data_IF_815891676880
#
_entry.id   IF_815891676880
#
_cell.length_a   1.000
_cell.length_b   1.000
_cell.length_c   1.000
_cell.angle_alpha   90.00
_cell.angle_beta   90.00
_cell.angle_gamma   90.00
#
_symmetry.space_group_name_H-M   'P 1'
#
loop_
_entity.id
_entity.type
_entity.pdbx_description
1 polymer ?
#
# COMPACT_ATOMS: atom_id res chain seq x y z
N UNK A 1 -0.63 -12.64 28.42
CA UNK A 1 0.15 -12.34 27.27
C UNK A 1 -0.55 -10.47 27.18
N UNK A 2 0.22 -9.75 27.85
CA UNK A 2 -0.29 -8.63 27.21
C UNK A 2 -0.21 -7.55 25.77
N UNK A 3 0.58 -8.31 25.11
CA UNK A 3 1.18 -7.45 23.93
C UNK A 3 0.56 -8.43 22.87
N UNK A 4 0.22 -9.37 22.50
CA UNK A 4 -0.99 -10.49 22.01
C UNK A 4 -1.96 -9.63 22.04
N UNK A 5 -2.84 -9.30 23.14
CA UNK A 5 -3.94 -7.98 23.23
C UNK A 5 -3.86 -7.14 22.82
N UNK A 6 -2.77 -6.42 23.15
CA UNK A 6 -2.47 -4.92 22.34
C UNK A 6 -2.75 -4.62 21.20
N UNK A 7 -1.67 -5.84 20.56
CA UNK A 7 -1.84 -5.86 19.14
C UNK A 7 -2.94 -6.56 18.31
N UNK A 8 -3.44 -7.55 18.96
CA UNK A 8 -5.09 -7.80 18.70
C UNK A 8 -6.16 -6.49 18.52
N UNK A 9 -6.29 -6.35 19.92
CA UNK A 9 -6.94 -4.55 19.53
C UNK A 9 -6.93 -3.55 18.66
N UNK A 10 -5.19 -3.17 18.80
CA UNK A 10 -5.03 -2.20 17.14
C UNK A 10 -5.24 -2.45 16.64
N UNK A 11 -5.40 -4.20 15.65
CA UNK A 11 -5.80 -4.52 14.56
C UNK A 11 -7.54 -4.22 14.54
N UNK A 12 -8.31 -4.43 15.99
CA UNK A 12 -9.66 -4.52 15.16
C UNK A 12 -10.11 -2.55 15.50
N UNK A 13 -8.90 -1.80 16.15
CA UNK A 13 -9.50 -0.10 15.86
C UNK A 13 -9.10 0.06 14.58
N UNK A 14 -8.46 -0.45 13.58
CA UNK A 14 -7.99 -0.04 12.30
C UNK A 14 -9.06 -0.94 11.46
N UNK A 15 -9.49 -1.72 11.53
CA UNK A 15 -10.64 -2.07 10.78
C UNK A 15 -11.64 -1.47 10.83
N UNK A 16 -12.37 -1.06 12.48
CA UNK A 16 -12.87 -0.10 12.63
C UNK A 16 -12.92 1.20 11.64
N UNK A 17 -11.81 1.51 12.01
CA UNK A 17 -11.48 3.35 11.13
C UNK A 17 -11.80 3.10 9.70
N UNK A 18 -10.95 2.39 9.36
CA UNK A 18 -11.13 1.92 7.70
C UNK A 18 -12.71 1.85 6.98
N UNK A 19 -13.95 0.84 8.13
CA UNK A 19 -14.57 0.71 7.76
C UNK A 19 -15.44 2.10 7.61
N UNK A 20 -15.46 2.92 8.62
CA UNK A 20 -16.04 3.84 8.95
C UNK A 20 -15.57 4.87 8.08
N UNK A 21 -14.41 5.30 7.45
CA UNK A 21 -14.24 6.20 6.42
C UNK A 21 -14.47 5.50 4.83
N UNK A 22 -14.93 4.24 4.35
CA UNK A 22 -15.85 3.44 3.51
C UNK A 22 -17.15 3.66 3.57
N UNK A 23 -17.93 4.02 4.49
CA UNK A 23 -19.04 4.43 4.81
C UNK A 23 -19.34 6.08 4.54
N UNK A 24 -18.43 7.33 4.59
CA UNK A 24 -18.69 8.43 4.67
C UNK A 24 -18.20 8.68 2.96
N UNK A 25 -17.90 7.83 2.18
CA UNK A 25 -17.87 8.01 0.50
C UNK A 25 -19.18 8.10 -0.12
N UNK A 26 -19.96 7.20 -0.07
CA UNK A 26 -21.11 6.94 -0.16
C UNK A 26 -21.84 8.23 -0.05
N UNK A 27 -22.08 8.36 1.27
CA UNK A 27 -23.14 9.38 2.16
C UNK A 27 -22.54 10.98 1.70
N UNK A 28 -21.30 10.83 1.16
CA UNK A 28 -20.84 12.13 0.77
C UNK A 28 -20.79 12.93 -0.40
N UNK A 29 -21.32 11.86 -1.11
CA UNK A 29 -21.20 11.58 -2.57
C UNK A 29 -22.93 11.92 -3.17
N UNK A 30 -24.01 11.27 -2.32
CA UNK A 30 -25.54 11.32 -1.82
C UNK A 30 -25.34 12.67 -1.56
N UNK A 31 -24.99 13.64 -0.77
CA UNK A 31 -25.09 14.70 -0.22
C UNK A 31 -24.43 15.76 -1.17
N UNK A 32 -23.95 15.61 -1.84
CA UNK A 32 -22.97 16.60 -3.12
C UNK A 32 -24.50 16.10 -4.04
N UNK A 33 -24.61 15.34 -4.39
CA UNK A 33 -25.67 15.02 -5.75
C UNK A 33 -26.77 16.11 -5.14
N UNK A 34 -27.48 15.97 -3.77
CA UNK A 34 -28.47 16.65 -3.55
C UNK A 34 -28.33 18.44 -3.52
N UNK A 35 -27.02 18.99 -3.37
CA UNK A 35 -26.42 20.10 -3.25
C UNK A 35 -26.31 20.40 -4.10
N UNK A 36 -26.29 19.62 -5.40
CA UNK A 36 -25.79 20.53 -6.63
C UNK A 36 -27.22 20.69 -7.67
N UNK A 37 -28.42 19.45 -7.24
CA UNK A 37 -29.37 19.44 -7.96
C UNK A 37 -30.17 21.08 -7.46
N UNK A 38 -29.99 21.34 -6.02
CA UNK A 38 -30.66 22.59 -5.76
C UNK A 38 -29.52 24.19 -6.40
N UNK A 39 -28.81 23.83 -6.64
CA UNK A 39 -27.65 25.01 -6.60
C UNK A 39 -28.04 25.30 -8.01
N UNK A 40 -27.64 24.52 -9.33
CA UNK A 40 -28.45 24.21 -10.24
C UNK A 40 -27.41 25.43 -11.02
N UNK A 41 -25.28 25.61 -10.46
CA UNK A 41 -24.77 26.45 -11.13
C UNK A 41 -23.76 25.28 -11.48
N UNK A 42 -23.24 25.67 -12.72
CA UNK A 42 -22.00 24.49 -13.08
C UNK A 42 -20.74 24.73 -12.11
N UNK A 43 -20.57 26.11 -11.95
CA UNK A 43 -19.33 26.41 -10.90
C UNK A 43 -19.55 25.94 -9.79
N UNK A 44 -20.73 25.53 -9.09
CA UNK A 44 -21.03 24.63 -7.41
C UNK A 44 -20.33 23.15 -7.96
N UNK A 45 -21.22 22.52 -9.30
CA UNK A 45 -20.39 21.10 -9.82
C UNK A 45 -18.89 21.05 -9.59
N UNK A 46 -18.34 21.94 -10.29
CA UNK A 46 -16.68 21.98 -10.65
C UNK A 46 -16.02 22.40 -9.27
N UNK A 47 -16.17 22.94 -8.12
CA UNK A 47 -15.99 23.20 -7.19
C UNK A 47 -16.15 21.75 -6.01
N UNK A 48 -17.08 21.30 -6.11
CA UNK A 48 -17.32 20.15 -5.29
C UNK A 48 -16.69 19.05 -5.77
N UNK A 49 -16.76 19.05 -7.09
CA UNK A 49 -15.89 17.27 -7.96
C UNK A 49 -14.57 17.97 -6.90
N UNK A 50 -14.08 18.94 -7.70
CA UNK A 50 -12.55 19.18 -6.93
C UNK A 50 -12.18 18.84 -5.67
N UNK A 51 -13.16 19.05 -4.74
CA UNK A 51 -12.89 19.07 -3.75
C UNK A 51 -13.25 17.53 -3.26
N UNK A 52 -14.34 16.44 -3.55
CA UNK A 52 -14.38 15.45 -4.26
C UNK A 52 -13.25 14.59 -4.03
N UNK A 53 -12.76 15.15 -4.99
CA UNK A 53 -11.41 14.27 -5.64
C UNK A 53 -10.04 14.20 -4.54
N UNK A 54 -9.90 15.68 -4.24
CA UNK A 54 -9.03 15.68 -3.32
C UNK A 54 -9.20 15.02 -2.20
N UNK A 55 -10.46 15.13 -1.79
CA UNK A 55 -10.61 14.51 -0.22
C UNK A 55 -10.24 12.94 -0.68
N UNK A 56 -11.37 11.89 -1.95
CA UNK A 56 -11.00 11.04 -1.85
C UNK A 56 -9.13 10.63 -2.25
N UNK A 57 -8.76 11.23 -2.99
CA UNK A 57 -7.15 11.21 -2.78
C UNK A 57 -6.52 10.69 -1.85
N UNK A 58 -6.95 11.65 -0.88
CA UNK A 58 -6.33 12.18 0.44
C UNK A 58 -6.74 10.34 1.24
N UNK A 59 -8.16 9.94 1.33
CA UNK A 59 -8.51 8.72 2.21
C UNK A 59 -7.76 7.53 1.26
N UNK A 60 -7.50 7.20 0.21
CA UNK A 60 -6.63 6.65 -0.44
C UNK A 60 -5.30 6.39 -0.26
N UNK A 61 -4.81 7.56 0.13
CA UNK A 61 -3.08 7.78 0.82
C UNK A 61 -3.32 7.06 2.06
N UNK A 62 -4.04 7.47 3.03
CA UNK A 62 -4.29 7.26 4.21
C UNK A 62 -4.81 5.75 4.28
N UNK A 63 -5.22 5.22 3.63
CA UNK A 63 -6.01 3.95 3.31
C UNK A 63 -4.86 2.81 3.15
N UNK A 64 -4.32 3.40 2.50
CA UNK A 64 -2.24 2.94 1.94
C UNK A 64 -1.34 2.35 2.70
N UNK A 65 -2.00 3.61 3.56
CA UNK A 65 -0.80 3.69 5.38
C UNK A 65 -1.44 2.32 6.42
N UNK A 66 -2.84 2.83 6.22
CA UNK A 66 -3.46 1.55 6.90
C UNK A 66 -2.77 0.53 6.84
N UNK A 67 -3.23 -0.09 5.77
CA UNK A 67 -2.90 -1.51 4.73
C UNK A 67 -0.94 -1.75 5.06
N UNK A 68 -0.51 -0.73 5.09
CA UNK A 68 1.03 -1.16 5.77
C UNK A 68 1.41 -1.41 7.17
N UNK A 69 0.19 -1.03 8.18
CA UNK A 69 0.25 -1.19 9.54
C UNK A 69 -0.15 -2.45 9.87
N UNK A 70 -1.39 -2.21 9.45
CA UNK A 70 -2.69 -3.96 9.46
C UNK A 70 -1.42 -5.00 8.97
N UNK A 71 -0.71 -5.04 7.95
CA UNK A 71 0.14 -6.26 7.68
C UNK A 71 1.70 -6.45 8.27
N UNK A 72 1.85 -5.08 9.01
CA UNK A 72 2.89 -5.90 10.53
C UNK A 72 1.86 -6.04 11.53
N UNK A 73 0.73 -5.34 12.01
CA UNK A 73 0.22 -6.33 13.06
C UNK A 73 -0.24 -7.30 12.81
N UNK A 74 -0.65 -7.89 11.45
CA UNK A 74 -1.20 -9.71 11.45
C UNK A 74 0.50 -10.01 11.70
N UNK A 75 1.53 -9.70 11.17
CA UNK A 75 2.63 -10.27 11.16
C UNK A 75 3.38 -10.46 12.41
N UNK A 76 2.86 -9.43 13.13
CA UNK A 76 3.56 -9.53 14.73
C UNK A 76 2.71 -10.33 15.73
N UNK A 77 1.46 -10.56 14.98
CA UNK A 77 0.51 -11.44 16.12
C UNK A 77 0.88 -12.76 15.59
N UNK A 78 0.64 -13.46 14.20
CA UNK A 78 1.41 -14.49 13.58
C UNK A 78 2.29 -14.97 14.55
N UNK A 79 3.51 -13.91 14.98
CA UNK A 79 4.85 -14.61 14.94
C UNK A 79 4.58 -14.65 16.47
N UNK A 80 3.37 -14.34 17.32
CA UNK A 80 3.28 -14.01 19.01
C UNK A 80 2.98 -15.88 19.18
N UNK A 81 2.10 -15.89 18.06
CA UNK A 81 0.90 -17.26 17.70
C UNK A 81 1.90 -18.75 18.09
N UNK A 82 3.14 -18.26 17.44
CA UNK A 82 3.69 -19.15 17.27
C UNK A 82 4.86 -19.86 18.03
N UNK A 83 5.12 -18.57 18.84
CA UNK A 83 6.45 -18.03 20.02
C UNK A 83 5.58 -19.14 21.42
N UNK A 84 4.02 -19.47 21.01
CA UNK A 84 3.45 -19.58 22.18
C UNK A 84 2.98 -20.99 22.23
N UNK A 85 3.40 -22.17 20.51
CA UNK A 85 3.13 -23.06 20.16
C UNK A 85 1.71 -23.17 19.52
N UNK A 86 1.09 -22.14 19.14
CA UNK A 86 -0.08 -22.13 19.12
C UNK A 86 -0.22 -22.10 17.13
N UNK A 87 0.26 -22.86 16.19
CA UNK A 87 0.46 -22.87 14.99
C UNK A 87 -0.74 -22.63 14.65
N UNK A 88 -2.31 -23.15 14.27
CA UNK A 88 -3.24 -22.61 14.14
C UNK A 88 -4.22 -21.59 15.10
N UNK A 89 -3.56 -20.94 15.09
CA UNK A 89 -4.45 -19.41 15.74
C UNK A 89 -4.69 -18.63 14.59
N UNK A 90 -5.46 -18.14 15.01
CA UNK A 90 -5.83 -16.71 13.68
C UNK A 90 -5.43 -16.16 13.14
N UNK A 91 -4.29 -15.89 13.38
CA UNK A 91 -2.96 -14.87 12.64
C UNK A 91 -2.39 -15.46 11.99
N UNK A 92 -1.87 -16.62 12.59
CA UNK A 92 -0.68 -17.88 12.09
C UNK A 92 -0.90 -18.58 11.22
N UNK A 93 -2.91 -18.74 10.69
CA UNK A 93 -3.41 -20.36 10.06
C UNK A 93 -3.88 -19.33 9.26
N UNK A 94 -4.17 -17.72 8.75
CA UNK A 94 -5.03 -17.01 8.36
C UNK A 94 -5.48 -17.35 7.04
N UNK A 95 -6.26 -17.92 6.47
CA UNK A 95 -6.98 -18.38 5.38
C UNK A 95 -6.53 -17.33 4.60
N UNK A 96 -5.84 -17.38 3.07
CA UNK A 96 -5.57 -16.58 2.05
C UNK A 96 -6.76 -16.69 0.96
N UNK A 97 -7.36 -15.49 0.99
CA UNK A 97 -8.37 -15.47 -0.06
C UNK A 97 -8.39 -16.37 -1.67
N UNK A 98 -9.36 -16.82 -1.02
CA UNK A 98 -9.43 -17.94 -2.47
C UNK A 98 -10.53 -18.03 -3.14
N UNK A 99 -11.37 -16.83 -2.90
CA UNK A 99 -12.89 -17.48 -3.18
C UNK A 99 -12.38 -16.39 -4.63
N UNK A 100 -12.89 -16.74 -5.84
CA UNK A 100 -13.03 -15.97 -7.14
C UNK A 100 -14.22 -15.85 -8.02
N UNK A 101 -15.09 -14.65 -7.90
CA UNK A 101 -16.28 -14.62 -8.91
C UNK A 101 -15.99 -14.57 -10.30
N UNK A 102 -17.15 -14.75 -11.32
CA UNK A 102 -16.87 -14.33 -12.23
C UNK A 102 -16.31 -15.77 -13.00
N UNK A 103 -16.60 -15.56 -14.56
CA UNK A 103 -16.19 -16.66 -15.19
C UNK A 103 -15.02 -16.19 -16.66
N UNK A 104 -14.41 -16.93 -16.88
CA UNK A 104 -13.76 -16.72 -18.34
C UNK A 104 -12.32 -15.44 -18.25
N UNK A 105 -12.45 -14.05 -18.85
CA UNK A 105 -11.38 -13.10 -18.46
C UNK A 105 -11.59 -11.86 -17.29
N UNK A 106 -13.06 -11.76 -17.22
CA UNK A 106 -13.85 -11.35 -15.49
C UNK A 106 -13.85 -12.22 -14.36
N UNK A 107 -12.70 -12.89 -13.83
CA UNK A 107 -12.36 -13.15 -12.78
C UNK A 107 -11.85 -12.03 -11.33
N UNK A 108 -12.89 -11.89 -10.91
CA UNK A 108 -12.44 -11.04 -9.54
C UNK A 108 -12.56 -11.86 -8.24
N UNK A 109 -11.05 -11.91 -8.34
CA UNK A 109 -10.94 -12.14 -6.94
C UNK A 109 -11.26 -11.82 -5.58
N UNK A 110 -12.17 -12.02 -4.90
CA UNK A 110 -12.89 -11.62 -3.57
C UNK A 110 -11.82 -11.24 -2.31
N UNK A 111 -11.06 -10.39 -2.27
CA UNK A 111 -10.03 -9.82 -1.52
C UNK A 111 -10.46 -8.33 -0.78
N UNK A 112 -10.30 -8.07 0.24
CA UNK A 112 -11.13 -7.01 0.99
C UNK A 112 -9.92 -6.02 0.76
N UNK A 113 -8.80 -5.88 0.04
CA UNK A 113 -7.80 -4.62 -0.64
C UNK A 113 -8.68 -4.46 -2.13
N UNK A 114 -8.79 -5.84 -2.63
CA UNK A 114 -10.06 -5.26 -4.09
C UNK A 114 -11.31 -4.68 -3.77
N UNK A 115 -12.32 -4.78 -3.12
CA UNK A 115 -13.33 -4.11 -2.70
C UNK A 115 -13.39 -2.90 -2.09
N UNK A 116 -12.16 -2.39 -1.28
CA UNK A 116 -11.87 -1.18 -1.33
C UNK A 116 -10.82 -0.70 -2.21
N UNK A 117 -9.83 -1.02 -3.08
CA UNK A 117 -9.86 -0.66 -4.55
C UNK A 117 -10.87 0.02 -5.09
N UNK A 118 -12.00 -1.11 -5.43
CA UNK A 118 -13.04 -1.01 -5.95
C UNK A 118 -13.87 0.35 -5.73
N UNK A 119 -14.31 0.71 -4.33
CA UNK A 119 -14.78 1.86 -4.12
C UNK A 119 -14.15 2.91 -4.31
N UNK A 120 -13.26 3.20 -3.93
CA UNK A 120 -12.11 4.16 -4.56
C UNK A 120 -11.89 4.74 -5.48
N UNK A 121 -11.68 3.45 -6.80
CA UNK A 121 -11.73 3.55 -8.16
C UNK A 121 -12.94 4.07 -8.65
N UNK A 122 -13.95 3.98 -8.15
CA UNK A 122 -15.61 4.50 -8.71
C UNK A 122 -15.72 5.85 -7.74
N UNK A 123 -15.40 5.82 -6.73
CA UNK A 123 -15.96 7.42 -6.65
C UNK A 123 -14.59 8.16 -7.09
N UNK A 124 -13.42 7.88 -7.72
CA UNK A 124 -12.52 9.04 -8.33
C UNK A 124 -13.10 9.27 -9.44
N UNK A 125 -13.77 7.90 -9.88
CA UNK A 125 -14.65 8.41 -11.68
C UNK A 125 -15.16 9.24 -11.66
N UNK A 126 -16.03 9.24 -9.79
CA UNK A 126 -17.75 10.00 -10.09
C UNK A 126 -17.00 11.19 -9.93
N UNK A 127 -15.89 11.59 -9.01
CA UNK A 127 -15.76 13.58 -8.93
C UNK A 127 -14.82 13.41 -10.23
N UNK A 128 -14.08 12.90 -10.94
CA UNK A 128 -13.60 12.93 -12.82
C UNK A 128 -14.66 13.44 -13.81
N UNK A 129 -15.31 12.82 -13.40
CA UNK A 129 -16.94 12.69 -14.42
C UNK A 129 -17.01 14.48 -14.39
N UNK A 130 -17.80 14.45 -12.98
CA UNK A 130 -17.97 15.77 -12.66
C UNK A 130 -17.43 16.96 -12.82
N UNK A 131 -15.67 16.83 -13.05
CA UNK A 131 -15.04 18.06 -13.14
C UNK A 131 -15.18 18.47 -14.93
N UNK A 132 -15.06 16.90 -15.34
CA UNK A 132 -15.33 17.35 -16.60
C UNK A 132 -16.80 17.93 -17.49
N UNK A 133 -17.89 17.12 -16.55
CA UNK A 133 -18.55 17.62 -16.88
C UNK A 133 -19.12 18.99 -16.67
N UNK A 134 -18.91 19.40 -15.39
CA UNK A 134 -18.91 21.03 -15.03
C UNK A 134 -18.26 22.06 -16.18
N UNK A 135 -17.19 21.45 -16.33
CA UNK A 135 -16.27 21.97 -17.19
C UNK A 135 -16.73 21.87 -18.86
N UNK A 136 -17.73 21.36 -18.83
CA UNK A 136 -18.29 21.45 -20.40
C UNK A 136 -18.89 22.64 -20.59
N UNK A 137 -19.78 22.19 -19.19
CA UNK A 137 -21.28 23.33 -18.65
C UNK A 137 -20.70 25.07 -19.18
N UNK A 138 -19.25 25.21 -18.13
CA UNK A 138 -19.14 26.55 -18.08
C UNK A 138 -18.21 27.12 -19.84
N UNK A 139 -17.74 25.90 -20.52
CA UNK A 139 -17.03 26.29 -21.57
C UNK A 139 -18.30 26.76 -22.71
N UNK A 140 -19.34 25.87 -21.99
CA UNK A 140 -20.67 26.06 -23.34
C UNK A 140 -21.41 27.48 -23.18
N UNK A 141 -21.31 27.81 -21.61
CA UNK A 141 -22.08 28.46 -21.07
C UNK A 141 -21.49 30.16 -21.82
N UNK A 142 -19.74 30.00 -21.78
CA UNK A 142 -18.84 31.21 -22.40
C UNK A 142 -19.10 31.63 -23.95
N UNK A 143 -19.83 30.25 -24.73
CA UNK A 143 -19.54 30.54 -26.00
C UNK A 143 -21.48 30.96 -26.27
N UNK A 144 -22.16 31.49 -25.63
CA UNK A 144 -23.73 31.63 -25.67
C UNK A 144 -24.41 30.42 -26.06
N UNK A 145 -23.72 29.01 -25.91
CA UNK A 145 -24.98 28.29 -26.68
C UNK A 145 -25.94 27.93 -25.47
N UNK A 146 -26.54 27.29 -25.29
CA UNK A 146 -28.11 27.69 -24.31
C UNK A 146 -27.59 26.34 -23.68
N UNK A 147 -27.48 25.15 -23.98
CA UNK A 147 -27.40 23.71 -23.58
C UNK A 147 -26.26 23.07 -24.25
N UNK A 148 -25.69 22.12 -23.41
CA UNK A 148 -24.67 20.94 -23.67
C UNK A 148 -25.24 19.38 -24.53
N UNK A 149 -24.89 19.68 -25.50
CA UNK A 149 -25.50 18.30 -26.01
C UNK A 149 -25.15 16.95 -25.45
N UNK A 150 -25.85 16.19 -25.06
CA UNK A 150 -26.28 14.98 -24.62
C UNK A 150 -24.65 13.90 -24.83
N UNK A 151 -24.35 13.84 -25.67
CA UNK A 151 -23.23 12.98 -26.36
C UNK A 151 -21.74 14.19 -25.73
N UNK A 152 -21.91 14.96 -24.93
CA UNK A 152 -20.50 15.75 -24.44
C UNK A 152 -20.43 15.21 -23.17
N UNK A 153 -21.81 14.87 -22.81
CA UNK A 153 -21.59 13.97 -20.81
C UNK A 153 -21.02 12.71 -21.11
N UNK A 154 -21.19 12.14 -22.18
CA UNK A 154 -21.45 10.37 -22.47
C UNK A 154 -19.41 10.74 -22.69
N UNK A 155 -19.04 11.72 -23.25
CA UNK A 155 -17.67 11.94 -23.56
C UNK A 155 -16.52 11.90 -22.28
N UNK A 156 -17.50 13.09 -21.32
CA UNK A 156 -17.07 13.27 -20.01
C UNK A 156 -16.87 11.76 -19.33
N UNK A 157 -17.89 10.89 -19.54
CA UNK A 157 -17.87 9.98 -18.49
C UNK A 157 -16.59 8.84 -18.92
N UNK A 158 -16.68 8.55 -20.51
CA UNK A 158 -15.94 8.47 -21.27
C UNK A 158 -14.26 8.32 -20.72
N UNK A 159 -14.23 9.66 -20.65
CA UNK A 159 -12.71 10.39 -20.14
C UNK A 159 -12.69 9.80 -18.86
N UNK A 160 -13.16 10.13 -17.84
CA UNK A 160 -13.29 10.07 -16.76
C UNK A 160 -12.97 8.15 -16.49
N UNK A 161 -13.53 7.34 -17.25
CA UNK A 161 -13.31 6.02 -17.26
C UNK A 161 -11.97 5.66 -17.59
N UNK A 162 -11.27 5.96 -18.73
CA UNK A 162 -10.27 5.91 -19.14
C UNK A 162 -9.16 6.18 -18.34
N UNK A 163 -9.26 7.71 -17.60
CA UNK A 163 -7.68 8.66 -16.77
C UNK A 163 -7.89 7.86 -15.56
N UNK A 164 -9.25 6.74 -15.26
CA UNK A 164 -9.06 6.44 -14.07
C UNK A 164 -8.20 4.95 -14.31
N UNK A 165 -8.80 4.63 -15.38
CA UNK A 165 -8.20 3.03 -15.78
C UNK A 165 -6.50 2.92 -15.87
N UNK A 166 -6.01 3.93 -16.61
CA UNK A 166 -4.69 4.40 -16.81
C UNK A 166 -4.16 4.92 -15.33
N UNK A 167 -4.82 5.70 -14.38
CA UNK A 167 -4.08 6.14 -13.63
C UNK A 167 -3.86 4.49 -12.72
N UNK A 168 -5.16 3.71 -12.79
CA UNK A 168 -4.45 2.24 -11.86
C UNK A 168 -3.85 1.96 -12.01
N UNK A 169 -3.75 1.44 -13.93
CA UNK A 169 -2.80 0.88 -14.13
C UNK A 169 -1.16 1.17 -14.21
N UNK A 170 -1.22 2.19 -14.29
CA UNK A 170 0.43 2.87 -14.22
C UNK A 170 1.10 2.93 -12.56
N UNK A 171 0.17 2.87 -11.21
CA UNK A 171 -0.13 3.14 -10.12
C UNK A 171 0.27 1.56 -10.05
N UNK A 172 -0.17 0.32 -10.57
CA UNK A 172 -0.48 -0.92 -10.84
C UNK A 172 0.94 -1.23 -11.11
N UNK A 173 2.01 -1.13 -12.28
CA UNK A 173 2.99 -0.76 -13.12
C UNK A 173 3.97 -0.47 -11.75
N UNK A 174 4.54 0.85 -11.43
CA UNK A 174 4.78 1.53 -10.62
C UNK A 174 4.96 0.61 -9.16
N UNK A 175 4.03 0.21 -8.16
CA UNK A 175 4.07 -0.48 -7.14
C UNK A 175 5.04 -1.77 -7.49
N UNK A 176 4.52 -2.64 -8.45
CA UNK A 176 5.42 -3.92 -8.96
C UNK A 176 6.85 -3.32 -9.22
N UNK A 177 7.07 -2.82 -10.05
CA UNK A 177 8.54 -2.20 -10.38
C UNK A 177 9.07 -1.75 -8.69
N UNK A 178 8.81 -0.93 -8.00
CA UNK A 178 9.04 -0.70 -6.70
C UNK A 178 9.31 -1.52 -5.90
N UNK A 179 8.30 -2.62 -5.45
CA UNK A 179 8.38 -4.12 -4.44
C UNK A 179 9.35 -4.87 -5.08
N UNK A 180 9.55 -5.10 -6.71
CA UNK A 180 10.89 -5.66 -6.95
C UNK A 180 12.39 -5.00 -6.64
N UNK A 181 12.24 -3.66 -6.47
CA UNK A 181 13.66 -2.99 -6.57
C UNK A 181 13.83 -3.27 -5.16
N UNK A 182 13.40 -2.86 -3.84
CA UNK A 182 12.94 -2.54 -2.59
C UNK A 182 13.59 -4.52 -2.16
N UNK A 183 12.88 -5.71 -2.78
CA UNK A 183 13.33 -6.98 -2.70
C UNK A 183 14.57 -7.33 -2.56
N UNK A 184 14.71 -6.65 -4.25
CA UNK A 184 16.74 -6.81 -4.41
C UNK A 184 17.44 -5.87 -3.94
N UNK A 185 17.15 -4.70 -3.27
CA UNK A 185 17.60 -3.90 -2.68
C UNK A 185 18.12 -4.34 -0.84
N UNK A 186 16.73 -4.93 -0.29
CA UNK A 186 16.77 -5.51 0.65
C UNK A 186 18.15 -7.25 0.88
N UNK A 187 17.46 -7.54 -0.36
CA UNK A 187 18.38 -8.94 -0.59
C UNK A 187 20.29 -8.50 -0.18
N UNK A 188 20.27 -7.58 -1.04
CA UNK A 188 21.97 -6.69 -1.56
C UNK A 188 22.61 -6.12 0.07
N UNK A 189 21.51 -5.86 0.55
CA UNK A 189 21.77 -5.04 1.68
C UNK A 189 22.11 -6.01 2.75
N UNK A 190 21.53 -7.14 3.36
CA UNK A 190 21.56 -8.14 4.33
C UNK A 190 22.59 -9.06 3.32
N UNK A 191 23.27 -9.46 2.46
CA UNK A 191 24.42 -10.02 2.12
C UNK A 191 25.77 -9.29 1.89
N UNK A 192 25.31 -8.08 1.87
CA UNK A 192 26.68 -6.94 1.78
C UNK A 192 27.09 -7.13 3.48
N UNK A 193 25.68 -6.83 4.45
CA UNK A 193 26.03 -6.53 5.71
C UNK A 193 26.76 -7.78 6.64
N UNK A 194 26.20 -9.27 6.36
CA UNK A 194 26.47 -10.49 6.05
C UNK A 194 28.06 -10.71 6.32
N UNK A 195 28.67 -10.01 5.30
CA UNK A 195 30.04 -10.55 5.05
C UNK A 195 31.08 -9.23 5.62
N UNK A 196 30.31 -8.20 6.35
CA UNK A 196 31.35 -7.51 7.40
C UNK A 196 31.11 -7.83 8.35
N UNK A 197 32.54 -7.82 9.34
CA UNK A 197 32.07 -7.43 11.20
C UNK A 197 31.17 -5.60 11.47
N UNK A 198 30.59 -5.93 12.30
CA UNK A 198 29.61 -4.71 12.72
C UNK A 198 30.80 -3.34 12.93
N UNK A 199 31.69 -3.48 13.27
CA UNK A 199 32.65 -2.44 13.23
C UNK A 199 32.97 -1.68 11.96
N UNK A 200 33.08 -2.51 11.14
CA UNK A 200 33.05 -2.33 9.50
C UNK A 200 32.43 -1.72 8.74
N UNK A 201 30.95 -1.65 9.40
CA UNK A 201 30.05 -1.29 8.19
C UNK A 201 30.27 0.56 8.39
N UNK A 202 30.34 1.13 9.29
CA UNK A 202 30.47 2.82 9.19
C UNK A 202 31.05 2.90 7.90
N UNK A 203 32.27 2.26 7.32
CA UNK A 203 33.25 2.72 6.37
C UNK A 203 33.26 2.22 5.30
N UNK A 204 32.39 0.70 5.40
CA UNK A 204 32.91 0.07 4.21
C UNK A 204 31.18 -0.71 3.90
N UNK A 205 30.23 -0.36 4.62
CA UNK A 205 29.02 -0.66 4.90
C UNK A 205 28.06 -0.50 3.29
N UNK A 206 27.07 -0.80 2.80
CA UNK A 206 26.52 -0.55 1.85
C UNK A 206 25.89 0.58 2.20
N UNK A 207 26.16 2.06 2.47
CA UNK A 207 25.13 3.08 3.13
C UNK A 207 24.28 3.92 2.14
N UNK A 208 24.50 3.57 0.38
CA UNK A 208 23.77 3.97 0.23
C UNK A 208 22.46 3.17 -0.58
N UNK A 209 22.63 1.69 -0.50
CA UNK A 209 21.65 0.96 -0.46
C UNK A 209 20.43 0.73 0.17
N UNK A 210 21.45 1.47 1.88
CA UNK A 210 20.50 1.22 3.57
C UNK A 210 19.88 2.28 3.13
N UNK A 211 19.99 3.27 2.62
CA UNK A 211 19.47 5.02 2.45
C UNK A 211 18.33 4.35 1.67
N UNK A 212 18.46 3.67 0.35
CA UNK A 212 17.37 3.72 -0.86
C UNK A 212 16.62 3.11 -0.35
N UNK A 213 16.51 2.00 0.14
CA UNK A 213 15.91 0.84 1.30
C UNK A 213 14.66 1.41 2.27
N UNK A 214 15.49 1.87 2.68
CA UNK A 214 14.89 2.83 3.82
C UNK A 214 14.19 3.92 3.51
N UNK A 215 14.30 5.13 2.36
CA UNK A 215 13.79 6.06 1.85
C UNK A 215 13.86 6.99 2.46
N UNK A 216 15.51 7.05 3.14
CA UNK A 216 15.87 7.74 4.13
C UNK A 216 17.18 8.45 3.41
N UNK A 217 17.97 9.53 3.80
CA UNK A 217 19.16 10.07 3.54
C UNK A 217 20.19 9.33 3.86
N UNK A 218 21.20 9.58 3.09
CA UNK A 218 22.73 8.54 2.82
C UNK A 218 23.29 8.87 4.92
N UNK A 219 23.08 10.61 4.88
CA UNK A 219 23.39 10.86 6.15
C UNK A 219 23.08 10.10 7.52
N UNK A 220 21.19 10.14 7.10
CA UNK A 220 20.98 9.31 8.38
C UNK A 220 21.18 7.85 8.48
N UNK A 221 21.38 7.01 7.32
CA UNK A 221 21.81 6.18 6.99
C UNK A 221 23.27 5.82 7.90
N UNK A 222 24.06 6.33 7.62
CA UNK A 222 25.47 6.70 8.09
C UNK A 222 25.35 6.73 10.01
N UNK A 223 24.83 7.69 10.09
CA UNK A 223 24.73 7.84 11.74
C UNK A 223 24.03 6.83 12.18
N UNK A 224 22.91 6.38 11.60
CA UNK A 224 22.02 5.15 12.43
C UNK A 224 23.49 3.49 12.22
N UNK A 225 24.48 3.69 11.33
CA UNK A 225 25.43 2.60 11.53
C UNK A 225 26.61 3.02 12.50
N UNK A 226 26.65 3.72 12.26
CA UNK A 226 27.90 4.81 13.11
C UNK A 226 27.81 4.18 14.50
N UNK A 227 26.17 4.64 15.14
CA UNK A 227 25.36 4.48 15.79
C UNK A 227 26.11 2.94 16.52
N UNK A 228 25.34 2.07 15.25
CA UNK A 228 25.83 0.86 15.43
C UNK A 228 26.75 -0.02 15.86
N UNK A 229 27.89 0.27 14.87
CA UNK A 229 29.31 0.10 15.17
C UNK A 229 29.90 0.66 16.61
N UNK A 230 29.46 1.68 17.37
CA UNK A 230 29.82 1.91 19.12
C UNK A 230 29.35 0.99 20.08
N UNK A 231 27.92 0.81 19.56
CA UNK A 231 27.79 -0.09 20.32
C UNK A 231 28.28 -1.15 21.20
N UNK A 232 28.02 -1.61 22.58
CA UNK A 232 28.62 -2.99 22.95
C UNK A 232 28.44 -4.33 22.10
N UNK A 233 29.41 -5.23 22.31
CA UNK A 233 29.37 -6.22 22.08
C UNK A 233 28.08 -6.95 22.04
N UNK A 234 27.64 -6.79 23.24
CA UNK A 234 26.53 -7.63 24.07
C UNK A 234 24.70 -6.86 23.68
N UNK A 235 25.16 -5.88 23.67
CA UNK A 235 24.06 -5.21 22.66
C UNK A 235 23.75 -5.11 21.48
N UNK A 236 24.84 -5.72 20.35
CA UNK A 236 24.72 -5.89 19.13
C UNK A 236 24.52 -7.33 18.62
N UNK A 237 24.78 -8.30 19.96
CA UNK A 237 24.56 -9.25 19.82
C UNK A 237 22.89 -9.62 20.38
N UNK A 238 22.53 -8.80 21.27
CA UNK A 238 20.59 -8.65 21.52
C UNK A 238 20.18 -8.16 19.95
N UNK A 239 20.60 -7.01 19.33
CA UNK A 239 19.62 -6.69 17.72
C UNK A 239 19.95 -7.56 17.30
N UNK A 240 21.14 -8.64 16.97
CA UNK A 240 21.24 -9.25 15.84
C UNK A 240 20.70 -10.28 16.22
N UNK A 241 20.32 -10.49 17.61
CA UNK A 241 19.67 -12.22 17.92
C UNK A 241 20.59 -12.89 18.17
N UNK A 242 20.53 -14.08 18.91
CA UNK A 242 21.15 -15.07 19.03
C UNK A 242 21.87 -15.89 17.69
N UNK A 243 21.17 -15.32 16.50
CA UNK A 243 21.76 -16.09 15.02
C UNK A 243 22.50 -15.86 14.10
N UNK A 244 23.39 -16.38 13.95
CA UNK A 244 24.36 -15.93 13.41
C UNK A 244 24.02 -15.83 12.10
N UNK A 245 24.93 -15.33 11.14
CA UNK A 245 24.61 -15.18 9.76
C UNK A 245 23.22 -14.40 8.93
N UNK A 246 22.53 -14.49 7.67
CA UNK A 246 21.95 -13.94 7.01
C UNK A 246 20.70 -13.60 8.64
N UNK A 247 20.17 -14.04 9.27
CA UNK A 247 18.94 -13.81 10.26
C UNK A 247 19.80 -12.12 10.81
N UNK A 248 20.51 -12.63 11.81
CA UNK A 248 21.49 -11.33 12.31
C UNK A 248 22.00 -10.36 11.50
N UNK A 249 22.62 -10.41 10.63
CA UNK A 249 21.98 -9.47 9.07
C UNK A 249 20.90 -8.56 9.18
N UNK A 250 19.78 -9.33 8.77
CA UNK A 250 18.73 -9.16 8.40
C UNK A 250 18.07 -8.43 9.19
N UNK A 251 18.58 -8.71 10.82
CA UNK A 251 18.04 -7.74 12.19
C UNK A 251 18.78 -6.24 12.20
N UNK A 252 20.00 -6.20 11.82
CA UNK A 252 21.14 -5.34 11.62
C UNK A 252 20.42 -4.22 10.53
N UNK A 253 20.32 -4.96 9.56
CA UNK A 253 19.64 -3.80 8.35
C UNK A 253 18.10 -3.61 8.83
N UNK A 254 17.58 -4.17 9.31
CA UNK A 254 16.32 -3.54 9.88
C UNK A 254 16.20 -2.91 10.71
N UNK A 255 16.81 -2.64 11.69
CA UNK A 255 17.42 -1.31 12.45
C UNK A 255 17.91 -0.30 12.25
N UNK A 256 18.60 -0.49 11.04
CA UNK A 256 18.82 0.93 10.10
C UNK A 256 17.77 1.52 9.24
N UNK A 257 17.08 0.47 8.93
CA UNK A 257 16.27 0.83 7.81
C UNK A 257 14.58 0.95 7.71
N UNK A 258 14.39 0.92 9.23
CA UNK A 258 12.60 0.90 9.91
C UNK A 258 12.75 0.33 9.05
N UNK A 259 12.85 -1.58 8.57
CA UNK A 259 11.87 -2.45 8.35
C UNK A 259 11.77 -3.59 8.33
N UNK A 260 10.36 -4.02 8.79
CA UNK A 260 10.39 -5.64 9.78
C UNK A 260 11.19 -6.44 9.30
N UNK A 261 12.54 -7.07 10.32
CA UNK A 261 13.19 -8.31 10.17
C UNK A 261 12.98 -9.05 9.38
N UNK A 262 11.50 -9.86 9.67
CA UNK A 262 11.41 -11.10 8.93
C UNK A 262 10.89 -10.52 7.06
N UNK A 263 10.24 -9.95 6.95
CA UNK A 263 10.58 -9.30 5.44
C UNK A 263 11.94 -9.13 5.04
N UNK A 264 12.91 -8.28 5.39
CA UNK A 264 13.93 -8.07 5.21
C UNK A 264 14.92 -9.36 4.63
N UNK A 265 14.59 -10.78 6.02
CA UNK A 265 15.22 -12.12 6.08
C UNK A 265 14.84 -12.62 4.67
N UNK A 266 13.01 -12.41 4.40
CA UNK A 266 12.26 -13.79 3.07
C UNK A 266 12.60 -12.35 1.91
N UNK A 267 13.69 -11.07 1.99
CA UNK A 267 13.82 -10.95 1.02
C UNK A 267 15.43 -11.44 0.04
N UNK A 268 16.12 -11.53 1.29
CA UNK A 268 17.38 -12.27 1.05
C UNK A 268 17.83 -13.46 0.88
N UNK A 269 16.47 -14.37 1.61
CA UNK A 269 16.27 -16.27 1.43
C UNK A 269 15.42 -16.81 0.24
N UNK A 270 14.63 -15.73 -0.35
CA UNK A 270 13.95 -15.76 -1.55
C UNK A 270 12.50 -16.62 -0.79
N UNK A 271 12.45 -16.97 0.75
CA UNK A 271 11.35 -17.62 1.09
C UNK A 271 10.23 -16.70 0.47
N UNK A 272 9.71 -16.23 0.35
CA UNK A 272 8.71 -15.74 -0.71
C UNK A 272 8.24 -14.68 -2.01
N UNK A 273 9.31 -15.23 -2.84
CA UNK A 273 9.05 -14.97 -4.35
C UNK A 273 7.61 -14.87 -4.51
N UNK A 274 7.35 -13.50 -5.35
CA UNK A 274 5.88 -13.59 -5.82
C UNK A 274 6.64 -14.63 -7.00
N UNK A 275 5.43 -15.52 -7.01
CA UNK A 275 5.35 -16.56 -7.62
C UNK A 275 5.11 -16.03 -8.79
N UNK A 276 6.74 -16.42 -10.01
CA UNK A 276 6.41 -15.72 -11.31
C UNK A 276 5.51 -16.56 -12.35
N UNK A 277 5.23 -17.78 -11.70
CA UNK A 277 3.88 -18.60 -12.10
C UNK A 277 2.50 -17.97 -12.21
N UNK A 278 2.14 -17.08 -11.76
CA UNK A 278 0.79 -16.09 -11.40
C UNK A 278 0.40 -15.48 -12.60
N UNK A 279 1.45 -15.16 -13.84
CA UNK A 279 1.19 -14.24 -14.78
C UNK A 279 0.76 -15.10 -15.99
N UNK A 280 1.37 -16.22 -16.45
CA UNK A 280 1.63 -17.14 -17.65
C UNK A 280 0.59 -18.38 -16.92
N UNK A 281 0.46 -18.85 -16.28
CA UNK A 281 -0.41 -20.18 -15.92
C UNK A 281 -1.63 -20.52 -15.80
N UNK A 282 -2.60 -20.13 -16.82
CA UNK A 282 -3.90 -20.63 -16.62
C UNK A 282 -3.91 -21.90 -16.65
N UNK A 283 -4.53 -22.82 -15.52
CA UNK A 283 -4.81 -24.35 -15.64
C UNK A 283 -5.36 -24.96 -16.98
N UNK A 284 -4.86 -25.45 -18.14
CA UNK A 284 -5.02 -26.05 -18.87
C UNK A 284 -6.38 -26.74 -18.55
N UNK A 285 -7.62 -26.45 -18.59
CA UNK A 285 -8.49 -27.21 -18.19
C UNK A 285 -8.42 -28.48 -19.58
N UNK A 286 -8.47 -29.60 -18.60
CA UNK A 286 -8.52 -31.19 -18.90
C UNK A 286 -9.87 -31.50 -18.32
#
# INVERSE_FOLDING_TARGET
>A
MKEYGEVASSFRLLTDIRFKLLAVLPLAAAATAIVLDNARTAEAGLIFSLFGLVVTLGLVTYNSRNDQLYDTLIGRAASIERQLGDFDGAFSNRPRAWRILGSGKLRWRVDHRMGVATVYTASIGLWLFGVFNASAHIGYAVTGTAAVPSWIELVALCLAIILVSVGAAMLRSRKESLRVRLRNAASNAVHAVNKLPVTDLAERGPIRVLAELGGISETTALARVQHLSQLPHDEVVLLAGEHTGLRGAANLVSYVVDLPPEWVYDCATGRRQPSLSASNDAPSVQ
#
